data_IF_157487505789
#
_entry.id   IF_157487505789
#
_cell.length_a   1.000
_cell.length_b   1.000
_cell.length_c   1.000
_cell.angle_alpha   90.00
_cell.angle_beta   90.00
_cell.angle_gamma   90.00
#
_symmetry.space_group_name_H-M   'P 1'
#
loop_
_entity.id
_entity.type
_entity.pdbx_description
1 polymer ?
#
# COMPACT_ATOMS: atom_id res chain seq x y z
N UNK A 1 -1.72 12.55 -11.22
CA UNK A 1 -2.28 11.68 -10.27
C UNK A 1 -3.52 10.98 -10.88
N UNK A 2 -3.82 9.46 -10.40
CA UNK A 2 -4.78 8.77 -11.17
C UNK A 2 -5.54 8.38 -9.87
N UNK A 3 -6.81 7.73 -11.06
CA UNK A 3 -8.12 8.07 -9.77
C UNK A 3 -8.25 7.58 -8.57
N UNK A 4 -6.77 6.87 -7.81
CA UNK A 4 -6.51 6.53 -6.50
C UNK A 4 -6.13 8.03 -5.89
N UNK A 5 -5.34 8.61 -6.25
CA UNK A 5 -4.23 9.61 -5.86
C UNK A 5 -5.74 10.21 -4.72
N UNK A 6 -5.17 10.31 -3.54
CA UNK A 6 -5.92 11.18 -2.39
C UNK A 6 -5.03 12.03 -1.79
N UNK A 7 -5.69 13.69 -1.43
CA UNK A 7 -4.60 14.09 -0.48
C UNK A 7 -3.46 15.18 -2.06
N UNK A 8 -4.13 15.28 -2.84
CA UNK A 8 -3.45 15.62 -4.15
C UNK A 8 -2.69 17.28 -3.82
N UNK A 9 -1.61 17.70 -3.58
CA UNK A 9 -1.59 19.23 -4.10
C UNK A 9 0.07 19.50 -4.63
N UNK A 10 -0.64 20.77 -5.67
CA UNK A 10 0.75 20.77 -6.16
C UNK A 10 1.75 21.50 -5.15
N UNK A 11 3.24 21.30 -5.69
CA UNK A 11 4.20 21.82 -5.67
C UNK A 11 4.50 23.41 -5.66
N UNK A 12 4.99 23.96 -4.94
CA UNK A 12 5.14 25.64 -5.29
C UNK A 12 5.44 26.28 -6.69
N UNK A 13 6.17 25.22 -7.38
CA UNK A 13 6.90 25.68 -8.64
C UNK A 13 6.03 24.94 -9.87
N UNK A 14 5.34 24.37 -9.51
CA UNK A 14 3.96 23.62 -10.82
C UNK A 14 4.84 22.41 -11.32
N UNK A 15 6.01 21.93 -10.73
CA UNK A 15 6.82 21.21 -11.87
C UNK A 15 6.06 19.62 -10.97
N UNK A 16 5.50 19.47 -10.03
CA UNK A 16 5.37 18.50 -9.47
C UNK A 16 3.96 18.09 -8.66
N UNK A 17 3.48 16.96 -8.50
CA UNK A 17 2.36 17.22 -7.36
C UNK A 17 3.07 15.87 -6.46
N UNK A 18 2.79 16.26 -5.38
CA UNK A 18 2.38 14.96 -4.19
C UNK A 18 0.92 14.62 -3.95
N UNK A 19 1.08 13.30 -3.74
CA UNK A 19 -0.51 12.70 -3.44
C UNK A 19 -0.34 11.15 -3.06
N UNK A 20 -1.31 10.44 -2.25
CA UNK A 20 -0.98 9.39 -1.72
C UNK A 20 -1.99 8.15 -2.02
N UNK A 21 -1.46 7.30 -2.07
CA UNK A 21 -2.20 6.20 -2.98
C UNK A 21 -1.95 5.18 -1.87
N UNK A 22 -3.40 4.54 -1.42
CA UNK A 22 -3.18 3.47 -0.68
C UNK A 22 -3.45 2.24 -1.41
N UNK A 23 -2.11 1.25 -0.96
CA UNK A 23 -1.82 -0.22 -1.75
C UNK A 23 -2.20 -1.27 -0.82
N UNK A 24 -2.96 -2.11 -1.28
CA UNK A 24 -3.28 -3.42 -0.49
C UNK A 24 -2.66 -4.45 -1.15
N UNK A 25 -1.75 -4.93 -0.09
CA UNK A 25 -0.84 -6.26 -0.01
C UNK A 25 -1.22 -7.52 0.53
N UNK A 26 -0.52 -8.60 0.14
CA UNK A 26 -0.88 -9.79 1.26
C UNK A 26 0.37 -10.00 1.34
N UNK A 27 0.73 -10.57 2.96
CA UNK A 27 1.95 -10.88 3.27
C UNK A 27 2.25 -12.35 2.60
N UNK A 28 3.74 -12.47 1.86
CA UNK A 28 4.11 -13.97 1.40
C UNK A 28 4.74 -14.61 2.09
N UNK A 29 5.56 -13.65 2.74
CA UNK A 29 6.67 -14.17 4.09
C UNK A 29 6.77 -13.40 5.60
N UNK A 30 7.56 -13.90 6.13
CA UNK A 30 7.37 -13.25 7.63
C UNK A 30 8.95 -13.33 7.63
N UNK A 31 10.04 -12.31 7.89
CA UNK A 31 11.35 -12.81 7.61
C UNK A 31 11.68 -12.48 9.21
N UNK A 32 13.04 -13.20 9.75
CA UNK A 32 13.27 -12.88 10.88
C UNK A 32 14.07 -11.60 11.66
N UNK A 33 14.57 -11.01 10.50
CA UNK A 33 14.93 -10.07 10.51
C UNK A 33 14.27 -8.30 10.91
N UNK A 34 12.72 -8.53 11.36
CA UNK A 34 11.82 -7.75 11.27
C UNK A 34 11.28 -6.98 10.29
N UNK A 35 11.63 -7.67 9.09
CA UNK A 35 10.75 -7.47 7.86
C UNK A 35 10.27 -8.41 6.72
N UNK A 36 9.01 -8.31 5.98
CA UNK A 36 7.83 -9.23 5.54
C UNK A 36 8.13 -8.57 4.16
N UNK A 37 7.65 -10.05 3.56
CA UNK A 37 7.72 -9.60 1.53
C UNK A 37 6.20 -9.68 1.51
N UNK A 38 5.79 -8.84 0.80
CA UNK A 38 4.43 -8.62 0.65
C UNK A 38 4.48 -8.37 -0.98
N UNK A 39 2.77 -9.10 -1.73
CA UNK A 39 3.00 -9.09 -3.30
C UNK A 39 1.28 -8.43 -3.12
N UNK A 40 1.69 -7.54 -4.40
CA UNK A 40 0.74 -6.39 -4.68
C UNK A 40 -0.54 -7.20 -5.56
N UNK A 41 -1.67 -7.21 -5.63
CA UNK A 41 -2.35 -7.97 -6.83
C UNK A 41 -1.84 -8.00 -8.13
N UNK A 42 -1.02 -7.73 -8.62
CA UNK A 42 -0.14 -7.81 -9.83
C UNK A 42 0.52 -8.54 -9.95
N UNK A 43 0.94 -8.83 -9.02
CA UNK A 43 2.09 -10.19 -8.83
C UNK A 43 3.57 -9.42 -7.92
N UNK A 44 3.32 -7.93 -8.28
CA UNK A 44 4.89 -7.67 -7.95
C UNK A 44 5.01 -6.94 -6.21
N UNK A 45 6.41 -7.83 -6.10
CA UNK A 45 6.61 -8.30 -4.87
C UNK A 45 7.61 -6.99 -3.98
N UNK A 46 7.39 -6.72 -2.51
CA UNK A 46 8.15 -5.82 -1.88
C UNK A 46 8.50 -6.24 -0.42
N UNK A 47 9.68 -5.76 -0.14
CA UNK A 47 10.50 -5.83 1.23
C UNK A 47 9.65 -4.42 2.19
N UNK A 48 8.92 -5.13 3.36
CA UNK A 48 8.61 -3.64 4.11
C UNK A 48 8.91 -4.05 5.72
N UNK A 49 9.48 -3.05 6.64
CA UNK A 49 9.51 -3.56 7.57
C UNK A 49 8.25 -3.18 8.16
N UNK A 50 7.99 -4.54 9.34
CA UNK A 50 7.13 -4.53 10.04
C UNK A 50 6.69 -3.39 11.01
N UNK A 51 7.36 -2.75 11.31
CA UNK A 51 6.61 -1.40 12.25
C UNK A 51 6.82 -0.18 11.49
N UNK A 52 6.85 -0.40 9.91
CA UNK A 52 6.42 0.86 9.31
C UNK A 52 5.30 1.57 9.73
N UNK A 53 5.40 3.02 10.11
CA UNK A 53 3.73 3.56 10.64
C UNK A 53 2.61 4.09 9.48
N UNK A 54 3.19 3.54 8.42
CA UNK A 54 1.96 3.48 7.06
C UNK A 54 0.97 2.33 7.02
N UNK A 55 1.60 1.35 7.77
CA UNK A 55 1.63 -0.43 7.74
C UNK A 55 0.51 -0.47 8.33
N UNK A 56 -0.94 -0.88 8.41
CA UNK A 56 -1.80 -1.34 8.88
C UNK A 56 -2.16 -2.99 8.62
N UNK A 57 -2.50 -3.41 9.58
CA UNK A 57 -3.93 -4.61 9.22
C UNK A 57 -5.07 -4.11 8.76
N UNK A 58 -5.51 -4.45 7.31
CA UNK A 58 -6.90 -4.67 6.81
C UNK A 58 -7.68 -5.11 8.23
N UNK A 59 -8.65 -4.24 8.29
CA UNK A 59 -9.96 -5.00 9.34
C UNK A 59 -10.91 -5.43 8.38
N UNK A 60 -11.74 -6.87 8.88
CA UNK A 60 -12.41 -7.60 8.10
C UNK A 60 -13.74 -7.18 7.32
N UNK A 61 -13.96 -6.20 7.42
CA UNK A 61 -14.91 -5.02 7.07
C UNK A 61 -14.08 -4.40 5.66
N UNK A 62 -12.64 -3.84 5.94
CA UNK A 62 -11.54 -3.08 4.87
C UNK A 62 -11.48 -4.38 3.68
N UNK A 63 -11.28 -5.79 3.94
CA UNK A 63 -11.32 -6.80 3.60
C UNK A 63 -12.18 -7.04 2.16
N UNK A 64 -13.73 -7.44 3.16
CA UNK A 64 -15.03 -7.17 2.14
C UNK A 64 -14.71 -6.17 1.81
N UNK A 65 -15.19 -4.84 1.83
CA UNK A 65 -15.20 -3.64 0.82
C UNK A 65 -14.61 -3.54 -0.41
N UNK A 66 -13.06 -3.88 -0.11
CA UNK A 66 -11.95 -4.15 -1.16
C UNK A 66 -11.66 -5.32 -1.55
N UNK A 67 -12.41 -6.34 -1.58
CA UNK A 67 -12.25 -7.76 -2.03
C UNK A 67 -11.38 -7.69 -3.16
N UNK A 68 -11.73 -7.29 -4.06
CA UNK A 68 -11.22 -6.85 -5.68
C UNK A 68 -9.76 -6.23 -5.56
N UNK A 69 -9.71 -5.83 -4.45
CA UNK A 69 -7.92 -4.68 -4.73
C UNK A 69 -7.14 -5.43 -4.07
N UNK A 70 -7.29 -6.28 -3.38
CA UNK A 70 -6.65 -7.18 -2.51
C UNK A 70 -6.08 -8.26 -3.48
N UNK A 71 -5.06 -9.24 -3.29
CA UNK A 71 -4.36 -10.06 -4.32
C UNK A 71 -4.96 -11.34 -3.48
N UNK A 72 -5.33 -12.11 -4.28
CA UNK A 72 -5.82 -13.38 -4.17
C UNK A 72 -5.34 -14.21 -3.32
#
# INVERSE_FOLDING_TARGET
PGPRARQIYPLEHGEHYHYVVDKYWKVSSVKGDGTIEVVTRTGKRHVVPVNDPNLSKAHPFQQFLHRKRFPN
#
